data_IF_057330704789
#
_entry.id   IF_057330704789
#
_cell.length_a   1.000
_cell.length_b   1.000
_cell.length_c   1.000
_cell.angle_alpha   90.00
_cell.angle_beta   90.00
_cell.angle_gamma   90.00
#
_symmetry.space_group_name_H-M   'P 1'
#
loop_
_entity.id
_entity.type
_entity.pdbx_description
1 polymer ?
#
# COMPACT_ATOMS: atom_id res chain seq x y z
N UNK A 1 28.28 23.10 -13.73
CA UNK A 1 27.51 22.55 -12.48
C UNK A 1 28.76 21.48 -11.14
N UNK A 2 28.54 22.36 -10.13
CA UNK A 2 29.32 21.37 -8.72
C UNK A 2 29.71 20.30 -9.38
N UNK A 3 30.70 19.74 -9.37
CA UNK A 3 31.11 17.94 -9.58
C UNK A 3 30.26 17.36 -8.03
N UNK A 4 29.94 18.13 -7.03
CA UNK A 4 29.27 17.85 -5.38
C UNK A 4 27.93 17.20 -5.90
N UNK A 5 27.40 18.24 -6.27
CA UNK A 5 26.03 18.23 -6.55
C UNK A 5 25.61 16.91 -7.55
N UNK A 6 26.43 16.91 -8.31
CA UNK A 6 26.28 15.61 -9.80
C UNK A 6 26.41 13.84 -8.48
N UNK A 7 27.56 14.16 -8.24
CA UNK A 7 27.93 12.61 -7.63
C UNK A 7 26.60 13.10 -6.29
N UNK A 8 26.02 13.75 -5.62
CA UNK A 8 24.75 13.58 -4.85
C UNK A 8 23.64 12.96 -5.79
N UNK A 9 23.38 13.42 -6.49
CA UNK A 9 22.34 13.03 -7.64
C UNK A 9 22.55 11.55 -8.30
N UNK A 10 23.77 11.04 -8.21
CA UNK A 10 23.86 9.63 -9.12
C UNK A 10 23.97 9.02 -7.70
N UNK A 11 24.30 9.34 -6.57
CA UNK A 11 24.22 8.15 -5.27
C UNK A 11 22.58 8.07 -5.20
N UNK A 12 21.64 9.58 -5.16
CA UNK A 12 20.37 9.10 -4.68
C UNK A 12 19.51 8.44 -5.92
N UNK A 13 20.09 8.41 -6.70
CA UNK A 13 19.64 7.17 -8.60
C UNK A 13 20.14 5.91 -8.11
N UNK A 14 21.21 5.78 -7.60
CA UNK A 14 21.26 3.98 -7.05
C UNK A 14 20.52 3.88 -6.03
N UNK A 15 20.26 4.88 -4.96
CA UNK A 15 19.67 4.15 -3.93
C UNK A 15 17.93 4.33 -4.46
N UNK A 16 17.56 4.47 -5.19
CA UNK A 16 16.44 4.76 -5.91
C UNK A 16 16.09 3.41 -6.44
N UNK A 17 16.86 3.08 -7.48
CA UNK A 17 17.20 2.03 -8.60
C UNK A 17 17.27 0.84 -7.58
N UNK A 18 17.11 0.80 -6.53
CA UNK A 18 17.72 -0.44 -5.55
C UNK A 18 16.22 -0.47 -4.86
N UNK A 19 15.39 0.74 -4.83
CA UNK A 19 14.39 0.62 -4.00
C UNK A 19 13.34 -0.21 -5.21
N UNK A 20 13.08 0.52 -6.64
CA UNK A 20 12.39 -0.10 -7.85
C UNK A 20 12.86 -1.08 -7.84
N UNK A 21 13.72 -1.41 -8.09
CA UNK A 21 14.07 -2.88 -8.39
C UNK A 21 13.64 -4.03 -7.24
N UNK A 22 13.62 -3.82 -5.87
CA UNK A 22 12.73 -4.77 -5.19
C UNK A 22 11.36 -4.37 -5.25
N UNK A 23 10.61 -3.69 -5.46
CA UNK A 23 9.20 -4.35 -6.73
C UNK A 23 9.09 -4.99 -7.10
N UNK A 24 9.85 -4.98 -8.24
CA UNK A 24 9.93 -5.82 -9.39
C UNK A 24 9.98 -7.28 -9.15
N UNK A 25 10.56 -7.84 -8.29
CA UNK A 25 10.95 -9.03 -7.82
C UNK A 25 10.05 -9.69 -6.82
N UNK A 26 9.28 -8.91 -6.41
CA UNK A 26 8.38 -9.39 -5.56
C UNK A 26 7.48 -10.46 -6.31
N UNK A 27 7.00 -11.50 -5.26
CA UNK A 27 6.01 -12.35 -5.35
C UNK A 27 4.42 -11.25 -5.44
N UNK A 28 3.63 -12.07 -6.08
CA UNK A 28 2.15 -11.68 -6.00
C UNK A 28 1.61 -11.83 -4.74
N UNK A 29 1.99 -12.93 -4.17
CA UNK A 29 1.34 -12.84 -2.47
C UNK A 29 2.02 -11.51 -1.81
N UNK A 30 3.77 -11.29 -1.84
CA UNK A 30 4.39 -10.49 -1.16
C UNK A 30 3.63 -8.93 -1.75
N UNK A 31 2.99 -8.68 -2.90
CA UNK A 31 2.55 -7.26 -3.68
C UNK A 31 1.13 -7.07 -3.27
N UNK A 32 0.20 -8.33 -2.91
CA UNK A 32 -0.99 -8.06 -2.65
C UNK A 32 -0.67 -7.86 -0.55
N UNK A 33 0.20 -8.49 0.05
CA UNK A 33 0.41 -7.90 1.58
C UNK A 33 0.89 -6.71 1.35
N UNK A 34 1.66 -6.11 0.43
CA UNK A 34 2.25 -4.57 0.99
C UNK A 34 0.76 -3.75 0.70
N UNK A 35 -0.13 -4.63 -0.47
CA UNK A 35 -1.24 -3.86 -0.48
C UNK A 35 -2.51 -3.64 0.62
N UNK A 36 -2.23 -4.62 1.15
CA UNK A 36 -3.06 -4.70 2.09
C UNK A 36 -2.61 -3.60 3.65
N UNK A 37 -1.53 -3.65 3.47
CA UNK A 37 -0.56 -2.77 4.46
C UNK A 37 -0.91 -1.37 4.52
N UNK A 38 -1.01 -1.13 2.79
CA UNK A 38 -0.65 0.39 2.66
C UNK A 38 -2.71 0.54 2.52
N UNK A 39 -3.30 -0.04 2.49
CA UNK A 39 -5.08 0.10 2.38
C UNK A 39 -5.19 0.24 4.09
N UNK A 40 -4.10 -0.69 4.87
CA UNK A 40 -4.60 -0.24 6.43
C UNK A 40 -4.51 1.08 7.10
N UNK A 41 -3.55 1.65 6.35
CA UNK A 41 -2.31 2.77 6.81
C UNK A 41 -3.24 3.63 6.43
N UNK A 42 -3.74 3.49 5.08
CA UNK A 42 -4.49 4.84 3.96
C UNK A 42 -6.36 5.07 5.36
N UNK A 43 -6.83 3.41 5.68
CA UNK A 43 -7.60 3.77 6.59
C UNK A 43 -7.65 4.28 7.92
N UNK A 44 -6.13 4.18 8.45
CA UNK A 44 -5.91 4.93 9.82
C UNK A 44 -5.91 6.49 9.62
N UNK A 45 -5.22 6.28 8.51
CA UNK A 45 -5.26 8.28 7.85
C UNK A 45 -6.49 9.01 7.84
N UNK A 46 -7.26 8.53 7.49
CA UNK A 46 -8.94 8.43 7.28
C UNK A 46 -9.77 9.03 8.58
N UNK A 47 -9.53 7.90 9.55
CA UNK A 47 -9.87 7.94 10.53
C UNK A 47 -9.76 8.89 11.37
N UNK A 48 -8.63 9.35 11.50
CA UNK A 48 -7.84 10.39 12.05
C UNK A 48 -8.12 11.67 11.16
N UNK A 49 -7.82 12.00 9.96
CA UNK A 49 -8.61 12.98 9.29
C UNK A 49 -10.07 13.06 9.80
N UNK A 50 -11.29 12.47 9.94
CA UNK A 50 -12.43 12.57 10.24
C UNK A 50 -12.96 12.93 11.62
N UNK A 51 -11.72 12.00 12.47
CA UNK A 51 -11.66 13.05 14.39
C UNK A 51 -11.15 14.35 14.16
N UNK A 52 -10.84 14.91 13.44
CA UNK A 52 -9.86 16.52 13.04
C UNK A 52 -11.23 17.50 12.03
N UNK A 53 -12.10 16.80 11.57
CA UNK A 53 -12.95 17.51 10.53
C UNK A 53 -14.50 18.41 11.60
N UNK A 54 -14.22 19.61 11.39
CA UNK A 54 -15.06 20.10 12.16
C UNK A 54 -16.25 20.96 11.42
N UNK A 55 -15.66 20.76 9.88
CA UNK A 55 -16.61 21.38 8.77
C UNK A 55 -17.44 20.68 8.04
N UNK A 56 -18.73 20.65 8.74
CA UNK A 56 -20.15 19.80 8.33
C UNK A 56 -20.12 19.34 6.44
N UNK A 57 -19.57 20.25 5.62
CA UNK A 57 -19.49 19.17 4.69
C UNK A 57 -18.26 18.41 4.50
N UNK A 58 -17.12 19.14 4.88
CA UNK A 58 -15.98 18.12 5.25
C UNK A 58 -15.95 16.72 6.49
N UNK A 59 -17.03 16.75 7.28
CA UNK A 59 -17.29 15.61 8.12
C UNK A 59 -18.26 14.78 7.25
N UNK A 60 -19.00 14.71 6.18
CA UNK A 60 -19.59 14.21 5.14
C UNK A 60 -18.92 13.73 4.52
N UNK A 61 -17.95 14.39 3.33
CA UNK A 61 -17.23 13.55 2.91
C UNK A 61 -16.06 12.18 4.12
N UNK A 62 -15.45 12.59 4.82
CA UNK A 62 -14.64 12.37 5.62
C UNK A 62 -15.32 10.95 6.29
N UNK A 63 -16.84 10.88 6.53
CA UNK A 63 -17.51 9.65 6.73
C UNK A 63 -17.03 8.51 5.18
N UNK A 64 -17.68 9.40 4.17
CA UNK A 64 -17.95 8.58 3.01
C UNK A 64 -16.01 7.91 2.37
N UNK A 65 -15.24 8.97 3.05
CA UNK A 65 -14.05 8.07 2.43
C UNK A 65 -13.44 7.13 3.10
N UNK A 66 -13.56 7.28 4.75
CA UNK A 66 -12.97 5.91 5.92
C UNK A 66 -14.30 4.61 5.29
N UNK A 67 -15.51 4.64 4.61
CA UNK A 67 -15.94 3.79 4.23
C UNK A 67 -15.46 3.54 3.06
N UNK A 68 -15.02 4.23 1.90
CA UNK A 68 -14.49 3.80 1.10
C UNK A 68 -12.81 2.67 1.44
N UNK A 69 -12.23 3.32 1.84
CA UNK A 69 -10.78 2.85 2.28
C UNK A 69 -10.81 1.54 3.34
N UNK A 70 -12.32 1.39 3.86
CA UNK A 70 -12.32 -0.01 4.86
C UNK A 70 -12.37 -0.48 4.04
N UNK A 71 -13.51 -0.63 2.77
CA UNK A 71 -13.74 -1.25 2.05
C UNK A 71 -12.97 -2.25 1.16
N UNK A 72 -12.03 -1.04 0.64
CA UNK A 72 -10.86 -1.66 -0.23
C UNK A 72 -9.98 -2.51 0.89
N UNK A 73 -9.60 -2.63 1.64
CA UNK A 73 -8.89 -2.98 3.14
C UNK A 73 -9.37 -4.49 3.02
N UNK A 74 -10.80 -4.71 3.43
CA UNK A 74 -11.47 -5.98 3.21
C UNK A 74 -11.56 -6.45 2.32
N UNK A 75 -11.67 -5.98 1.24
CA UNK A 75 -11.74 -6.73 -0.43
C UNK A 75 -9.82 -7.39 -0.31
N UNK A 76 -8.78 -6.41 -0.17
CA UNK A 76 -7.43 -7.09 -0.41
C UNK A 76 -7.05 -8.38 0.47
N UNK A 77 -8.04 -8.22 2.40
CA UNK A 77 -7.61 -9.22 2.74
C UNK A 77 -8.52 -10.21 2.16
N UNK A 78 -9.37 -10.57 1.41
CA UNK A 78 -10.01 -11.41 1.30
C UNK A 78 -9.32 -12.16 -0.11
N UNK A 79 -8.79 -10.99 -1.21
CA UNK A 79 -7.41 -11.17 -2.18
C UNK A 79 -6.54 -11.83 -1.60
N UNK A 80 -6.02 -11.80 -0.07
CA UNK A 80 -5.06 -12.47 -0.17
C UNK A 80 -5.21 -13.61 0.82
N UNK A 81 -6.17 -13.75 1.48
CA UNK A 81 -6.84 -15.49 1.47
C UNK A 81 -6.72 -16.46 0.33
N UNK A 82 -7.56 -15.57 -0.56
CA UNK A 82 -7.88 -16.45 -1.83
C UNK A 82 -6.93 -17.12 -2.49
N UNK A 83 -5.51 -16.25 -2.68
CA UNK A 83 -4.42 -16.62 -2.92
C UNK A 83 -3.66 -17.74 -2.13
N UNK A 84 -3.62 -17.54 -0.99
CA UNK A 84 -3.02 -18.72 0.02
C UNK A 84 -4.01 -20.27 0.12
N UNK A 85 -4.92 -20.06 -0.48
CA UNK A 85 -5.77 -21.08 -0.32
C UNK A 85 -5.47 -21.72 -1.70
N UNK A 86 -5.35 -20.91 -2.77
CA UNK A 86 -5.35 -21.66 -3.92
C UNK A 86 -3.74 -22.09 -3.86
N UNK A 87 -2.36 -21.42 -3.68
CA UNK A 87 -1.17 -21.84 -3.43
C UNK A 87 -0.97 -23.38 -2.30
N UNK A 88 -2.26 -23.43 -1.26
CA UNK A 88 -2.08 -24.55 -0.86
C UNK A 88 -2.65 -26.15 -1.76
N UNK A 89 -3.94 -25.45 -2.85
CA UNK A 89 -4.20 -26.80 -3.50
C UNK A 89 -3.03 -27.12 -4.25
N UNK A 90 -2.69 -25.96 -4.69
CA UNK A 90 -1.06 -26.55 -5.53
C UNK A 90 -0.35 -27.62 -5.34
N UNK A 91 -0.13 -27.36 -4.09
CA UNK A 91 1.06 -28.22 -2.95
C UNK A 91 0.39 -29.72 -2.56
N UNK A 92 -0.62 -29.48 -2.45
CA UNK A 92 -1.32 -30.98 -2.28
C UNK A 92 -1.67 -31.97 -4.08
N UNK A 93 -1.83 -31.33 -4.87
CA UNK A 93 -2.12 -32.07 -6.26
C UNK A 93 -0.65 -31.74 -6.91
N UNK A 94 0.60 -31.93 -6.47
CA UNK A 94 1.57 -32.46 -6.61
C UNK A 94 2.44 -33.73 -6.39
#
# INVERSE_FOLDING_TARGET
MTKRVKIFIDNLKEDLMGIINRDSSLTEEEKIMKSVKRAHEEWKFKEEYFNHAVDPDLVDFAIYDIEASKRKYTYLLKKLKEEQEIDLEKEKNM
#
